data_IF_402079016326
#
_entry.id   IF_402079016326
#
_cell.length_a   1.000
_cell.length_b   1.000
_cell.length_c   1.000
_cell.angle_alpha   90.00
_cell.angle_beta   90.00
_cell.angle_gamma   90.00
#
_symmetry.space_group_name_H-M   'P 1'
#
loop_
_entity.id
_entity.type
_entity.pdbx_description
1 polymer ?
#
# COMPACT_ATOMS: atom_id res chain seq x y z
N UNK A 1 -13.93 16.59 -4.35
CA UNK A 1 -12.59 16.22 -4.97
C UNK A 1 -12.78 15.93 -6.41
N UNK A 2 -12.01 16.52 -7.44
CA UNK A 2 -12.33 16.33 -8.45
C UNK A 2 -11.58 14.98 -9.31
N UNK A 3 -12.16 14.47 -10.53
CA UNK A 3 -10.79 13.85 -11.44
C UNK A 3 -10.27 14.14 -12.08
N UNK A 4 -10.07 15.46 -12.53
CA UNK A 4 -8.75 16.41 -12.74
C UNK A 4 -7.63 16.65 -11.19
N UNK A 5 -8.06 16.56 -9.93
CA UNK A 5 -7.12 16.97 -9.12
C UNK A 5 -6.63 15.40 -8.62
N UNK A 6 -7.56 14.41 -8.60
CA UNK A 6 -6.72 13.04 -8.17
C UNK A 6 -5.74 12.55 -9.75
N UNK A 7 -5.62 13.01 -11.07
CA UNK A 7 -4.83 12.92 -11.93
C UNK A 7 -3.36 14.18 -11.36
N UNK A 8 -3.54 15.13 -10.42
CA UNK A 8 -2.53 15.98 -10.04
C UNK A 8 -1.92 15.19 -8.93
N UNK A 9 -2.60 14.83 -8.09
CA UNK A 9 -2.57 13.81 -7.16
C UNK A 9 -1.07 12.16 -7.84
N UNK A 10 -1.88 11.69 -8.62
CA UNK A 10 -1.51 10.14 -9.28
C UNK A 10 -0.08 11.02 -9.72
N UNK A 11 0.55 12.08 -10.82
CA UNK A 11 1.80 13.35 -11.28
C UNK A 11 2.53 13.08 -9.73
N UNK A 12 1.54 13.82 -8.82
CA UNK A 12 2.64 14.14 -7.76
C UNK A 12 3.44 12.87 -7.22
N UNK A 13 2.64 11.85 -6.47
CA UNK A 13 2.85 10.45 -6.35
C UNK A 13 4.14 9.71 -6.99
N UNK A 14 4.14 9.70 -8.49
CA UNK A 14 4.96 9.75 -9.34
C UNK A 14 6.16 10.13 -9.36
N UNK A 15 6.07 11.58 -9.38
CA UNK A 15 7.13 12.08 -9.17
C UNK A 15 8.47 12.20 -7.72
N UNK A 16 7.45 11.97 -6.51
CA UNK A 16 7.60 11.52 -5.47
C UNK A 16 8.67 9.98 -5.31
N UNK A 17 8.08 9.21 -5.61
CA UNK A 17 8.35 7.84 -5.82
C UNK A 17 10.26 7.75 -6.87
N UNK A 18 9.75 9.08 -7.94
CA UNK A 18 11.07 8.82 -8.62
C UNK A 18 11.94 9.47 -7.55
N UNK A 19 11.96 10.41 -7.06
CA UNK A 19 12.94 11.12 -6.25
C UNK A 19 13.65 9.92 -5.64
N UNK A 20 13.59 8.52 -5.39
CA UNK A 20 14.36 7.87 -4.50
C UNK A 20 15.18 7.11 -5.41
N UNK A 21 14.47 7.15 -6.76
CA UNK A 21 15.77 5.78 -7.69
C UNK A 21 17.06 6.74 -7.14
N UNK A 22 18.55 5.94 -6.94
CA UNK A 22 19.40 6.15 -6.88
C UNK A 22 20.78 5.06 -8.08
N UNK A 23 21.89 5.69 -7.84
CA UNK A 23 23.07 4.55 -8.12
C UNK A 23 22.80 3.33 -7.97
N UNK A 24 22.13 2.64 -7.44
CA UNK A 24 21.68 1.52 -6.99
C UNK A 24 20.56 0.37 -7.00
N UNK A 25 21.29 -0.66 -7.94
CA UNK A 25 20.02 -1.19 -8.60
C UNK A 25 18.98 -2.10 -7.67
N UNK A 26 19.63 -2.75 -6.27
CA UNK A 26 19.67 -3.48 -5.35
C UNK A 26 18.09 -2.87 -4.94
N UNK A 27 18.73 -1.45 -4.25
CA UNK A 27 17.96 -0.17 -3.83
C UNK A 27 16.68 0.38 -4.88
N UNK A 28 16.66 0.49 -5.90
CA UNK A 28 15.98 0.96 -7.11
C UNK A 28 14.67 -0.54 -7.17
N UNK A 29 15.02 -1.92 -6.74
CA UNK A 29 14.39 -2.58 -6.78
C UNK A 29 13.34 -2.62 -5.68
N UNK A 30 13.80 -2.25 -4.68
CA UNK A 30 12.56 -2.15 -3.25
C UNK A 30 11.62 -0.77 -3.70
N UNK A 31 12.52 0.27 -4.54
CA UNK A 31 11.40 1.43 -4.59
C UNK A 31 10.20 0.93 -5.64
N UNK A 32 10.78 0.55 -6.44
CA UNK A 32 9.77 -0.49 -7.88
C UNK A 32 8.70 -1.24 -7.37
N UNK A 33 9.32 -2.28 -6.17
CA UNK A 33 8.23 -3.02 -5.66
C UNK A 33 7.31 -2.16 -4.80
N UNK A 34 7.75 -1.17 -4.07
CA UNK A 34 6.36 -0.29 -3.83
C UNK A 34 5.25 0.75 -4.71
N UNK A 35 6.01 0.78 -5.67
CA UNK A 35 5.15 1.31 -7.00
C UNK A 35 4.19 0.64 -7.26
N UNK A 36 4.53 -0.47 -7.98
CA UNK A 36 3.79 -1.46 -8.22
C UNK A 36 2.52 -2.40 -7.36
N UNK A 37 3.28 -2.03 -6.11
CA UNK A 37 2.09 -2.54 -5.14
C UNK A 37 1.21 -1.32 -4.92
N UNK A 38 1.49 -0.39 -4.79
CA UNK A 38 0.59 0.93 -4.83
C UNK A 38 -0.44 0.98 -6.00
N UNK A 39 0.40 0.59 -7.38
CA UNK A 39 -0.51 0.53 -8.56
C UNK A 39 -1.83 -0.80 -8.28
N UNK A 40 -1.29 -1.60 -7.63
CA UNK A 40 -2.62 -3.48 -7.40
C UNK A 40 -3.34 -2.79 -6.18
N UNK A 41 -3.08 -2.15 -5.37
CA UNK A 41 -3.47 -1.22 -4.51
C UNK A 41 -4.91 -0.66 -4.72
N UNK A 42 -4.56 0.31 -5.75
CA UNK A 42 -5.55 1.40 -6.38
C UNK A 42 -6.57 0.24 -7.38
N UNK A 43 -6.07 -0.73 -7.93
CA UNK A 43 -6.70 -1.27 -8.48
C UNK A 43 -8.14 -1.98 -7.81
N UNK A 44 -7.22 -2.43 -6.79
CA UNK A 44 -7.71 -3.71 -5.57
C UNK A 44 -9.25 -2.61 -5.13
N UNK A 45 -8.66 -1.36 -5.00
CA UNK A 45 -9.66 -0.50 -4.01
C UNK A 45 -10.86 -0.56 -5.04
N UNK A 46 -10.38 0.07 -6.29
CA UNK A 46 -11.43 0.22 -7.38
C UNK A 46 -12.36 -0.80 -7.57
N UNK A 47 -11.89 -1.99 -7.86
CA UNK A 47 -12.64 -3.23 -7.69
C UNK A 47 -13.69 -3.27 -6.55
N UNK A 48 -13.15 -3.15 -5.17
CA UNK A 48 -13.62 -3.55 -3.97
C UNK A 48 -15.34 -2.42 -3.99
N UNK A 49 -15.03 -1.03 -4.41
CA UNK A 49 -15.46 0.21 -4.36
C UNK A 49 -17.08 -0.20 -5.48
N UNK A 50 -16.74 -0.54 -6.51
CA UNK A 50 -17.84 -0.55 -6.79
C UNK A 50 -18.69 -1.97 -7.15
N UNK A 51 -18.23 -2.85 -5.96
CA UNK A 51 -19.00 -4.11 -5.80
C UNK A 51 -19.75 -3.60 -4.62
N UNK A 52 -19.31 -2.78 -3.71
CA UNK A 52 -19.93 -2.02 -2.42
C UNK A 52 -20.85 -0.78 -2.90
N UNK A 53 -20.84 -0.43 -4.25
CA UNK A 53 -21.50 0.89 -4.91
C UNK A 53 -21.33 1.83 -4.13
N UNK A 54 -19.84 2.17 -3.78
CA UNK A 54 -19.54 3.66 -3.99
C UNK A 54 -19.70 4.78 -4.59
N UNK A 55 -20.62 5.88 -4.42
CA UNK A 55 -20.39 6.79 -5.20
C UNK A 55 -19.42 7.23 -5.89
N UNK A 56 -19.52 8.04 -7.28
CA UNK A 56 -18.17 8.58 -8.53
C UNK A 56 -17.39 9.10 -6.73
N UNK A 57 -18.04 10.19 -5.80
CA UNK A 57 -16.76 10.96 -5.11
C UNK A 57 -16.42 10.02 -3.80
N UNK A 58 -17.05 8.93 -3.39
CA UNK A 58 -16.17 7.89 -2.77
C UNK A 58 -14.99 7.47 -3.32
N UNK A 59 -15.61 6.89 -4.44
CA UNK A 59 -14.60 5.97 -6.10
C UNK A 59 -12.98 6.99 -5.46
N UNK A 60 -13.36 8.76 -6.11
CA UNK A 60 -11.82 9.15 -5.63
C UNK A 60 -11.56 9.36 -4.63
N UNK A 61 -12.00 9.49 -3.52
CA UNK A 61 -11.45 9.43 -2.16
C UNK A 61 -10.63 8.07 -1.70
N UNK A 62 -11.45 6.41 -2.07
CA UNK A 62 -11.07 5.86 -2.10
C UNK A 62 -9.68 5.45 -3.00
N UNK A 63 -9.66 5.72 -4.01
CA UNK A 63 -8.45 5.88 -4.96
C UNK A 63 -7.52 6.94 -4.09
N UNK A 64 -7.40 7.71 -3.66
CA UNK A 64 -6.74 8.30 -3.38
C UNK A 64 -6.14 8.06 -1.71
N UNK A 65 -6.57 7.36 -0.88
CA UNK A 65 -6.09 6.31 0.46
C UNK A 65 -5.47 5.51 -0.28
N UNK A 66 -5.91 4.74 -1.54
CA UNK A 66 -5.11 3.38 -1.95
C UNK A 66 -3.49 4.19 -2.48
N UNK A 67 -3.56 5.36 -3.19
CA UNK A 67 -2.52 6.22 -3.96
C UNK A 67 -1.80 6.47 -2.62
N UNK A 68 -1.90 6.77 -1.50
CA UNK A 68 -1.20 7.26 -0.42
C UNK A 68 -1.18 6.48 0.79
N UNK A 69 -1.39 5.20 1.21
CA UNK A 69 -1.71 4.59 1.89
C UNK A 69 0.09 4.12 2.49
N UNK A 70 0.74 3.80 1.16
CA UNK A 70 2.30 3.31 1.93
C UNK A 70 3.31 4.20 1.52
N UNK A 71 2.80 5.37 1.04
CA UNK A 71 3.85 6.73 0.52
C UNK A 71 4.69 7.51 1.73
N UNK A 72 4.71 6.27 2.69
CA UNK A 72 5.81 6.48 4.12
C UNK A 72 6.67 5.70 3.35
N UNK A 73 6.87 4.69 3.33
CA UNK A 73 7.32 3.54 2.56
C UNK A 73 9.14 3.45 1.53
N UNK A 74 8.68 4.99 1.19
CA UNK A 74 9.80 5.66 -0.14
C UNK A 74 10.87 6.18 0.95
N UNK A 75 10.83 7.09 1.80
CA UNK A 75 11.39 7.53 2.88
C UNK A 75 11.70 6.89 3.73
N UNK A 76 11.36 5.72 4.25
CA UNK A 76 11.71 4.84 5.07
C UNK A 76 12.66 4.02 4.84
N UNK A 77 12.15 3.54 3.89
CA UNK A 77 13.19 2.66 3.12
C UNK A 77 14.54 3.39 2.77
N UNK A 78 14.69 4.43 2.30
CA UNK A 78 15.44 5.33 1.94
C UNK A 78 16.46 5.84 3.32
N UNK A 79 16.02 6.32 4.51
CA UNK A 79 16.72 6.42 5.72
C UNK A 79 16.97 5.38 6.18
N UNK A 80 16.50 4.43 6.43
CA UNK A 80 16.77 3.10 7.41
C UNK A 80 17.37 1.81 6.49
N UNK A 81 16.72 1.93 5.29
CA UNK A 81 17.45 0.24 4.30
C UNK A 81 16.29 -0.63 4.60
N UNK A 82 14.88 -0.97 5.26
CA UNK A 82 14.26 -1.55 5.54
C UNK A 82 12.87 -0.93 5.65
N UNK A 83 11.58 -1.86 5.27
CA UNK A 83 10.31 -1.73 4.99
C UNK A 83 9.71 -2.40 7.33
N UNK A 84 10.69 -2.93 7.59
CA UNK A 84 10.36 -3.44 9.11
C UNK A 84 10.18 -2.19 9.90
N UNK A 85 9.13 -1.69 9.78
CA UNK A 85 8.24 -0.45 11.38
C UNK A 85 8.65 -0.93 12.48
N UNK A 86 9.00 -2.06 13.06
CA UNK A 86 9.77 -1.96 14.09
C UNK A 86 11.10 -2.14 14.10
N UNK A 87 11.97 -2.40 13.11
CA UNK A 87 13.53 -1.78 13.24
C UNK A 87 13.41 -0.28 12.70
N UNK A 88 12.20 0.62 12.46
CA UNK A 88 12.99 1.48 11.89
C UNK A 88 11.37 2.77 12.02
N UNK A 89 10.59 3.31 11.71
CA UNK A 89 8.99 3.89 11.82
C UNK A 89 8.09 3.63 10.96
N UNK A 90 6.81 3.89 11.73
CA UNK A 90 5.35 3.11 11.44
C UNK A 90 5.59 4.20 10.02
N UNK A 91 5.26 3.32 8.70
CA UNK A 91 5.29 4.52 7.44
C UNK A 91 4.11 4.74 7.45
N UNK A 92 2.54 4.09 8.50
CA UNK A 92 1.39 4.72 7.85
C UNK A 92 1.37 6.60 8.25
N UNK A 93 1.94 6.68 9.65
CA UNK A 93 2.66 8.03 10.45
C UNK A 93 3.28 8.83 9.48
N UNK A 94 4.81 7.92 9.33
CA UNK A 94 5.45 8.93 8.15
C UNK A 94 4.97 9.35 6.96
N UNK A 95 4.13 8.61 6.58
CA UNK A 95 3.51 9.11 5.01
C UNK A 95 2.86 10.30 5.73
N UNK A 96 1.48 10.44 6.28
CA UNK A 96 0.67 11.36 6.84
C UNK A 96 1.51 12.86 6.67
N UNK A 97 2.68 12.76 7.65
CA UNK A 97 3.76 13.70 7.73
C UNK A 97 4.26 14.01 6.40
N UNK A 98 4.86 13.53 5.64
CA UNK A 98 4.84 13.51 4.50
C UNK A 98 4.22 14.47 3.26
N UNK A 99 3.32 13.76 3.38
CA UNK A 99 1.53 14.79 2.70
C UNK A 99 1.07 15.81 3.12
N UNK A 100 1.18 16.59 4.61
CA UNK A 100 0.77 17.24 5.31
C UNK A 100 2.43 18.37 4.60
N UNK A 101 3.62 17.83 5.04
CA UNK A 101 4.63 18.59 4.71
C UNK A 101 5.17 19.41 3.49
N UNK A 102 3.98 18.50 2.14
CA UNK A 102 3.95 18.71 0.90
C UNK A 102 2.94 18.92 0.56
N UNK A 103 1.63 19.09 1.65
CA UNK A 103 0.51 20.04 1.11
C UNK A 103 -0.58 19.48 -0.11
N UNK A 104 -0.13 17.86 -0.09
CA UNK A 104 -0.80 17.10 -0.96
C UNK A 104 -2.22 17.48 -1.26
N UNK A 105 -2.87 17.38 0.06
CA UNK A 105 -4.12 17.37 -0.14
C UNK A 105 -4.76 19.17 -0.29
N UNK A 106 -4.08 19.72 -0.33
CA UNK A 106 -4.53 21.08 -0.01
C UNK A 106 -5.83 21.37 -0.54
N UNK A 107 -5.94 21.15 -1.73
CA UNK A 107 -7.30 21.17 -2.55
C UNK A 107 -9.06 20.43 -2.10
N UNK A 108 -8.36 19.58 -1.08
CA UNK A 108 -9.34 18.68 -0.47
C UNK A 108 -10.13 20.06 0.27
N UNK A 109 -11.62 19.83 0.87
CA UNK A 109 -12.32 19.89 1.58
C UNK A 109 -11.46 19.30 3.04
N UNK A 110 -12.42 19.60 4.32
CA UNK A 110 -12.06 19.51 5.48
C UNK A 110 -12.09 17.88 6.05
N UNK A 111 -13.82 17.66 5.36
CA UNK A 111 -14.17 16.32 5.56
C UNK A 111 -13.19 15.25 4.51
N UNK A 112 -12.83 15.62 3.43
CA UNK A 112 -11.99 14.90 2.70
C UNK A 112 -10.36 14.65 3.05
N UNK A 113 -10.00 15.72 3.71
CA UNK A 113 -8.68 15.41 4.24
C UNK A 113 -8.88 14.00 5.64
N UNK A 114 -9.71 14.46 6.59
CA UNK A 114 -10.08 13.55 7.46
C UNK A 114 -10.48 12.43 7.10
N UNK A 115 -10.83 12.26 6.23
CA UNK A 115 -10.94 10.77 5.59
C UNK A 115 -10.06 10.01 5.05
N UNK A 116 -9.45 10.41 4.48
CA UNK A 116 -7.95 10.38 3.54
C UNK A 116 -6.94 10.10 4.50
N UNK A 117 -6.70 11.03 5.46
CA UNK A 117 -5.74 10.63 6.57
C UNK A 117 -5.73 9.61 7.27
N UNK A 118 -7.32 9.78 8.02
CA UNK A 118 -7.86 8.48 9.25
C UNK A 118 -7.24 7.53 8.63
N UNK A 119 -8.11 7.16 7.02
CA UNK A 119 -7.96 5.43 6.22
C UNK A 119 -6.13 5.64 6.05
N UNK A 120 -5.95 5.81 5.67
CA UNK A 120 -4.40 5.91 6.08
C UNK A 120 -3.33 5.92 7.50
N UNK A 121 -3.32 6.45 7.97
CA UNK A 121 -3.16 6.54 9.56
C UNK A 121 -4.07 5.21 10.10
N UNK A 122 -4.49 4.16 10.17
CA UNK A 122 -4.92 3.32 10.74
C UNK A 122 -4.80 1.95 9.63
N UNK A 123 -4.12 2.09 8.11
CA UNK A 123 -4.40 1.21 7.57
C UNK A 123 -3.38 -0.11 8.04
N UNK A 124 -2.29 -0.38 8.53
CA UNK A 124 -1.84 -1.15 9.15
C UNK A 124 -2.15 -1.25 10.70
N UNK A 125 -2.77 -0.71 11.21
CA UNK A 125 -3.22 -1.31 12.24
C UNK A 125 -3.75 -2.11 13.00
N UNK A 126 -3.58 -2.92 14.20
CA UNK A 126 -4.04 -4.13 14.50
C UNK A 126 -5.52 -3.89 14.67
N UNK A 127 -5.98 -3.21 14.86
CA UNK A 127 -7.56 -2.83 15.56
C UNK A 127 -7.86 -1.39 15.15
N UNK A 128 -9.07 -1.96 14.66
CA UNK A 128 -9.54 -0.05 14.28
C UNK A 128 -10.26 0.67 15.52
N UNK A 129 -10.08 1.99 15.15
CA UNK A 129 -11.11 2.50 16.00
C UNK A 129 -12.63 2.82 16.23
N UNK A 130 -12.94 1.97 15.18
CA UNK A 130 -14.74 1.96 14.33
C UNK A 130 -14.74 0.93 13.96
N UNK A 131 -15.80 0.37 13.55
CA UNK A 131 -15.89 -0.59 12.52
C UNK A 131 -17.04 -0.07 11.24
N UNK A 132 -17.40 1.01 11.46
CA UNK A 132 -18.13 1.74 10.68
C UNK A 132 -17.47 2.81 9.78
N UNK A 133 -16.00 3.02 9.27
CA UNK A 133 -15.44 3.82 9.14
C UNK A 133 -14.98 3.03 7.31
N UNK A 134 -15.74 2.77 6.14
CA UNK A 134 -16.27 2.48 5.49
C UNK A 134 -14.41 2.31 4.35
N UNK A 135 -13.67 3.28 4.65
CA UNK A 135 -12.74 3.71 4.05
C UNK A 135 -11.58 3.13 4.31
N UNK A 136 -11.14 2.76 6.05
CA UNK A 136 -10.48 2.10 6.49
C UNK A 136 -10.67 0.69 6.15
N UNK A 137 -11.75 0.11 6.56
CA UNK A 137 -12.04 -1.56 5.69
C UNK A 137 -11.20 -1.83 4.48
N UNK A 138 -11.46 -0.57 3.33
CA UNK A 138 -11.41 -0.79 2.15
C UNK A 138 -10.09 -0.96 1.92
N UNK A 139 -9.11 0.02 2.57
CA UNK A 139 -7.72 0.01 2.05
C UNK A 139 -7.06 -1.52 2.66
N UNK A 140 -7.28 -1.46 3.63
CA UNK A 140 -7.08 -3.35 4.12
C UNK A 140 -7.36 -4.13 3.51
N UNK A 141 -8.64 -4.49 3.06
CA UNK A 141 -8.81 -5.88 2.06
C UNK A 141 -8.19 -5.49 1.38
N UNK A 142 -7.40 -4.22 0.26
CA UNK A 142 -7.35 -3.70 -1.20
C UNK A 142 -5.83 -4.26 -1.02
N UNK A 143 -5.14 -3.88 0.09
CA UNK A 143 -3.72 -4.11 0.59
C UNK A 143 -3.52 -5.69 0.79
N UNK A 144 -4.45 -6.38 1.71
CA UNK A 144 -4.15 -7.19 1.77
C UNK A 144 -4.15 -8.17 0.49
N UNK A 145 -5.30 -8.09 -0.15
CA UNK A 145 -5.57 -8.69 -1.30
C UNK A 145 -4.31 -8.59 -2.37
N UNK A 146 -3.91 -7.71 -2.00
CA UNK A 146 -2.43 -7.49 -3.34
C UNK A 146 -0.79 -8.39 -2.88
N UNK A 147 -1.40 -8.85 -1.35
CA UNK A 147 -0.16 -9.69 -0.69
C UNK A 147 -0.57 -11.44 -0.92
N UNK A 148 -2.02 -11.37 -0.92
CA UNK A 148 -2.24 -12.90 -1.59
C UNK A 148 -1.96 -13.04 -3.15
N UNK A 149 -2.11 -12.00 -4.05
CA UNK A 149 -1.68 -11.97 -5.40
C UNK A 149 -0.30 -12.17 -5.72
N UNK A 150 0.63 -11.95 -4.58
CA UNK A 150 2.34 -11.91 -4.51
C UNK A 150 2.31 -13.44 -3.93
N UNK A 151 1.62 -13.76 -2.56
CA UNK A 151 2.22 -15.30 -2.58
C UNK A 151 1.47 -16.10 -3.55
N UNK A 152 0.55 -15.83 -4.01
CA UNK A 152 -0.76 -16.53 -4.82
C UNK A 152 0.22 -17.49 -6.16
N UNK A 153 1.02 -16.22 -6.95
CA UNK A 153 2.26 -16.05 -8.02
C UNK A 153 3.25 -16.87 -7.69
N UNK A 154 3.80 -16.42 -6.70
CA UNK A 154 4.99 -17.42 -5.83
C UNK A 154 4.74 -18.78 -5.58
N UNK A 155 3.44 -18.74 -4.89
CA UNK A 155 3.38 -20.45 -5.22
C UNK A 155 3.00 -21.26 -6.65
N UNK A 156 2.43 -20.60 -7.27
CA UNK A 156 2.26 -21.15 -8.33
C UNK A 156 3.44 -20.82 -9.66
N UNK A 157 4.31 -20.15 -9.64
CA UNK A 157 5.91 -20.27 -10.22
C UNK A 157 6.63 -21.26 -9.84
N UNK A 158 6.68 -21.74 -7.92
CA UNK A 158 7.35 -21.93 -7.31
C UNK A 158 7.24 -23.37 -7.98
N UNK A 159 6.41 -23.79 -8.71
CA UNK A 159 6.21 -25.19 -9.66
C UNK A 159 7.44 -24.59 -11.35
N UNK A 160 7.82 -23.40 -11.48
CA UNK A 160 8.68 -23.52 -12.49
C UNK A 160 10.00 -22.86 -12.09
N UNK A 161 10.12 -22.02 -11.73
CA UNK A 161 11.83 -21.67 -11.10
C UNK A 161 11.33 -20.93 -8.97
N UNK A 162 12.92 -21.92 -8.28
CA UNK A 162 12.88 -20.95 -7.21
C UNK A 162 13.71 -19.62 -7.05
N UNK A 163 12.41 -18.60 -6.91
CA UNK A 163 13.16 -17.15 -6.29
C UNK A 163 12.68 -16.85 -4.87
N UNK A 164 13.98 -16.54 -4.12
CA UNK A 164 14.21 -16.98 -3.30
C UNK A 164 14.08 -15.02 -2.33
N UNK A 165 13.38 -14.22 -3.57
CA UNK A 165 13.42 -13.09 -2.61
C UNK A 165 12.05 -12.33 -1.85
N UNK A 166 11.12 -13.34 -1.47
CA UNK A 166 9.75 -13.56 -0.22
C UNK A 166 9.96 -14.02 1.03
N UNK A 167 10.90 -13.25 1.45
CA UNK A 167 10.98 -14.09 3.09
C UNK A 167 9.64 -13.19 3.48
N UNK A 168 8.34 -14.03 3.80
CA UNK A 168 6.86 -13.37 4.67
C UNK A 168 7.19 -13.61 5.79
N UNK A 169 8.54 -14.03 6.71
CA UNK A 169 7.87 -14.44 7.68
C UNK A 169 7.33 -15.63 8.15
N UNK A 170 7.34 -16.62 7.33
CA UNK A 170 6.29 -17.73 7.47
C UNK A 170 7.48 -18.58 7.45
N UNK A 171 6.44 -19.74 8.54
CA UNK A 171 7.45 -21.08 9.01
C UNK A 171 7.42 -22.16 7.99
N UNK A 172 8.03 -22.39 7.47
CA UNK A 172 8.13 -23.45 5.86
C UNK A 172 8.34 -24.71 6.31
N UNK A 173 7.46 -25.27 7.19
CA UNK A 173 7.29 -26.40 7.90
C UNK A 173 5.88 -27.54 6.97
N UNK A 174 6.87 -27.96 5.63
CA UNK A 174 5.89 -29.00 5.04
C UNK A 174 6.43 -30.19 5.50
N UNK A 175 5.86 -30.42 6.69
CA UNK A 175 6.13 -31.70 7.67
C UNK A 175 5.80 -32.83 6.38
N UNK A 176 6.64 -33.69 5.48
CA UNK A 176 5.91 -34.72 4.71
C UNK A 176 5.92 -35.98 5.80
N UNK A 177 4.30 -36.19 6.05
CA UNK A 177 4.34 -37.73 6.62
C UNK A 177 4.38 -38.60 5.24
N UNK A 178 5.65 -39.09 5.77
CA UNK A 178 5.89 -40.36 4.80
C UNK A 178 4.78 -41.56 5.39
N UNK A 179 3.59 -41.25 4.73
CA UNK A 179 2.91 -42.81 4.46
C UNK A 179 3.41 -43.83 4.09
N UNK A 180 4.53 -44.82 4.76
CA UNK A 180 4.75 -46.25 4.02
C UNK A 180 3.46 -46.97 4.75
N UNK A 181 2.99 -47.56 3.97
CA UNK A 181 2.09 -48.64 3.95
C UNK A 181 3.02 -49.75 4.34
#
# INVERSE_FOLDING_TARGET
MTREYLIHLKTWFAGYAAGYYRDDPNHNRAIRLKEEHTERVCRNILMLGREINLSEQEMLIAETVALFHDVGRFKQYAEYGTFKDMASENHARLGIREMSLHRVLSACTKDEKRIVSRAIAYHNAVMLPSEGDVFMRLIRDADKLDIWKVVTNYYAERDRQRNVAIELDLPDTVRRMSLTC
#
